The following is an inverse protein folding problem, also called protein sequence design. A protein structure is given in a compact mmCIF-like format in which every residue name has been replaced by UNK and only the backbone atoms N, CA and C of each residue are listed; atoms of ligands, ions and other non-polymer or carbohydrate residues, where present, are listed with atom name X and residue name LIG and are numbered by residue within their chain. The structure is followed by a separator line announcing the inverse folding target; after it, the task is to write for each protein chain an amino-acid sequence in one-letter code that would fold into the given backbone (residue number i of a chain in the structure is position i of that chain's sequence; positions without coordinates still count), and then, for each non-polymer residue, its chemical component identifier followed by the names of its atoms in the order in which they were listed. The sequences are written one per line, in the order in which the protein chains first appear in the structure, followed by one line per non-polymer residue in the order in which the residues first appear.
data_IF_394447474247
#
_entry.id   IF_394447474247
#
_cell.length_a   1.000
_cell.length_b   1.000
_cell.length_c   1.000
_cell.angle_alpha   90.00
_cell.angle_beta   90.00
_cell.angle_gamma   90.00
#
_symmetry.space_group_name_H-M   'P 1'
#
loop_
_entity.id
_entity.type
_entity.pdbx_description
1 polymer ?
#
# COMPACT_ATOMS: atom_id res chain seq x y z
N UNK A 1 -5.66 -7.42 6.59
CA UNK A 1 -6.45 -6.88 5.82
C UNK A 1 -7.36 -8.08 5.51
N UNK A 2 -8.95 -7.75 5.37
CA UNK A 2 -9.81 -8.78 4.98
C UNK A 2 -9.22 -9.96 3.48
N UNK A 3 -8.95 -8.79 2.34
CA UNK A 3 -8.16 -9.76 1.35
C UNK A 3 -7.19 -10.71 1.75
N UNK A 4 -5.89 -10.38 2.28
CA UNK A 4 -4.82 -11.06 3.16
C UNK A 4 -5.58 -12.59 3.41
N UNK A 5 -6.28 -12.17 3.74
CA UNK A 5 -6.82 -13.27 4.79
C UNK A 5 -7.75 -14.96 3.72
N UNK A 6 -8.60 -13.67 2.86
CA UNK A 6 -9.54 -14.79 1.58
C UNK A 6 -8.22 -15.26 0.91
N UNK A 7 -6.90 -14.31 0.38
CA UNK A 7 -6.49 -14.81 -0.47
C UNK A 7 -5.36 -16.58 0.18
N UNK A 8 -5.43 -15.83 1.20
CA UNK A 8 -4.06 -16.96 2.24
C UNK A 8 -5.26 -18.55 2.75
N UNK A 9 -6.31 -17.90 2.76
CA UNK A 9 -7.01 -19.16 3.06
C UNK A 9 -7.89 -19.92 1.54
N UNK A 10 -7.40 -18.96 0.30
CA UNK A 10 -7.90 -19.96 -0.71
C UNK A 10 -6.09 -20.88 -0.89
N UNK A 11 -5.33 -19.89 -1.00
CA UNK A 11 -3.72 -21.08 -1.04
C UNK A 11 -3.71 -21.90 -0.59
N UNK A 12 -4.48 -21.89 1.10
CA UNK A 12 -4.44 -22.95 1.89
C UNK A 12 -5.02 -24.70 1.51
N UNK A 13 -6.10 -24.01 0.86
CA UNK A 13 -7.19 -25.23 0.31
C UNK A 13 -6.74 -25.58 -0.72
N UNK A 14 -5.69 -24.67 -1.65
CA UNK A 14 -5.20 -25.14 -3.42
C UNK A 14 -3.86 -26.40 -2.63
N UNK A 15 -3.07 -25.83 -1.72
CA UNK A 15 -2.12 -27.06 -1.20
C UNK A 15 -2.72 -28.05 -0.76
N UNK A 16 -3.42 -28.17 -0.05
CA UNK A 16 -4.23 -29.31 1.08
C UNK A 16 -5.22 -30.24 -0.09
N UNK A 17 -5.95 -29.19 -0.69
CA UNK A 17 -6.94 -30.34 -1.37
C UNK A 17 -6.55 -30.28 -3.00
N UNK A 18 -6.11 -29.54 -3.48
CA UNK A 18 -5.78 -30.05 -5.31
C UNK A 18 -4.67 -29.68 -5.92
N UNK A 19 -3.23 -30.68 -5.51
CA UNK A 19 -1.66 -31.00 -5.81
C UNK A 19 -0.91 -29.87 -5.70
N UNK A 20 -0.91 -28.61 -5.36
CA UNK A 20 -0.60 -27.69 -5.16
C UNK A 20 0.71 -27.36 -4.02
N UNK A 21 1.22 -28.25 -3.92
CA UNK A 21 2.18 -28.39 -2.33
C UNK A 21 2.92 -26.88 -2.42
N UNK A 22 3.39 -25.95 -3.12
CA UNK A 22 4.02 -24.38 -2.95
C UNK A 22 2.83 -23.79 -3.10
N UNK A 23 1.54 -23.91 -3.20
CA UNK A 23 0.76 -22.97 -2.97
C UNK A 23 0.87 -22.11 -1.31
N UNK A 24 1.57 -20.70 -1.62
CA UNK A 24 1.43 -19.68 -0.51
C UNK A 24 0.58 -18.59 -0.60
N UNK A 25 0.55 -17.30 0.05
CA UNK A 25 -0.11 -16.18 0.31
C UNK A 25 1.95 -15.71 0.09
N UNK A 26 1.63 -14.49 -0.88
CA UNK A 26 3.22 -13.84 -0.90
C UNK A 26 2.73 -12.47 0.15
N UNK A 27 3.23 -12.00 0.96
CA UNK A 27 3.12 -10.91 2.28
C UNK A 27 3.79 -9.74 1.65
N UNK A 28 4.76 -10.25 0.67
CA UNK A 28 5.27 -8.64 0.45
C UNK A 28 4.12 -7.29 -1.13
N UNK A 29 4.00 -6.35 -0.60
CA UNK A 29 3.82 -5.51 -1.43
C UNK A 29 2.40 -5.35 -1.60
N UNK A 30 1.66 -5.77 -0.12
CA UNK A 30 0.08 -5.38 0.03
C UNK A 30 -0.34 -4.35 -0.04
N UNK A 31 -0.64 -3.66 -0.68
CA UNK A 31 -1.98 -2.71 -0.57
C UNK A 31 -2.98 -2.49 0.72
N UNK A 32 -2.62 -1.04 0.79
CA UNK A 32 -3.58 -0.72 2.33
C UNK A 32 -4.04 0.54 2.35
N UNK A 33 -5.04 0.77 2.49
CA UNK A 33 -5.69 2.02 2.45
C UNK A 33 -6.57 2.38 3.83
N UNK A 34 -6.30 3.83 4.29
CA UNK A 34 -6.83 4.02 5.23
C UNK A 34 -8.06 5.32 4.90
N UNK A 35 -9.09 5.24 5.85
CA UNK A 35 -10.07 5.95 5.36
C UNK A 35 -10.17 7.42 6.71
N UNK A 36 -8.73 7.90 6.50
CA UNK A 36 -8.89 9.34 7.34
C UNK A 36 -9.73 10.28 6.15
N UNK A 37 -9.67 11.19 7.00
CA UNK A 37 -10.01 12.61 6.19
C UNK A 37 -9.15 14.08 6.21
N UNK A 38 -8.47 13.58 5.04
CA UNK A 38 -8.56 12.85 3.34
C UNK A 38 -8.02 11.31 3.71
N UNK A 39 -8.74 10.22 2.92
CA UNK A 39 -8.24 8.82 2.50
C UNK A 39 -6.74 8.93 2.64
N UNK A 40 -5.78 7.69 2.92
CA UNK A 40 -4.59 7.55 2.32
C UNK A 40 -4.30 6.16 2.14
N UNK A 41 -3.81 6.21 0.95
CA UNK A 41 -3.17 4.83 0.19
C UNK A 41 -1.64 4.42 0.18
N UNK A 42 -1.10 3.45 0.84
CA UNK A 42 0.24 2.67 1.03
C UNK A 42 0.63 1.44 -0.17
N UNK A 43 1.40 1.56 -0.11
CA UNK A 43 2.14 0.06 -0.45
C UNK A 43 3.54 0.40 -0.36
N UNK A 44 4.39 -1.17 0.00
CA UNK A 44 5.92 -1.08 -0.22
C UNK A 44 6.12 -0.88 1.07
N UNK A 45 7.41 0.01 0.66
CA UNK A 45 8.78 0.63 1.74
C UNK A 45 8.21 1.82 1.68
N UNK A 46 8.33 2.82 3.37
CA UNK A 46 8.31 4.13 3.63
C UNK A 46 10.19 4.38 3.03
N UNK A 47 10.26 5.67 2.58
CA UNK A 47 11.25 6.41 2.24
C UNK A 47 12.69 5.89 3.13
N UNK A 48 12.10 5.94 4.79
CA UNK A 48 12.98 5.40 6.12
C UNK A 48 13.71 3.92 5.59
N UNK A 49 12.74 3.65 5.56
CA UNK A 49 12.94 1.67 5.64
C UNK A 49 13.43 1.33 3.92
N UNK A 50 13.33 2.14 2.66
CA UNK A 50 14.31 2.39 1.82
C UNK A 50 15.27 2.48 1.93
N UNK A 51 15.97 3.70 2.27
CA UNK A 51 17.24 3.98 3.15
C UNK A 51 17.90 3.19 4.09
N UNK A 52 17.20 2.59 4.76
CA UNK A 52 18.14 1.39 5.68
C UNK A 52 18.41 0.07 4.74
N UNK A 53 17.41 -0.47 3.89
CA UNK A 53 17.94 -1.30 3.30
C UNK A 53 18.20 -1.03 2.23
N UNK A 54 18.65 0.27 1.24
CA UNK A 54 19.06 -0.07 0.25
C UNK A 54 20.51 0.48 -0.27
N UNK A 55 20.52 1.78 1.50
CA UNK A 55 21.09 3.04 1.74
C UNK A 55 21.21 4.13 0.37
N UNK A 56 21.36 4.99 1.55
CA UNK A 56 20.55 6.69 0.26
C UNK A 56 21.26 7.16 -0.93
N UNK A 57 22.42 6.54 -0.93
CA UNK A 57 22.75 7.00 -2.64
C UNK A 57 22.28 6.02 -3.33
N UNK A 58 21.59 4.88 -3.37
CA UNK A 58 20.79 3.95 -4.19
C UNK A 58 19.41 4.68 -4.46
N UNK A 59 19.07 5.15 -3.36
CA UNK A 59 17.46 5.42 -3.58
C UNK A 59 17.24 7.26 -4.57
N UNK A 60 15.95 7.34 -5.07
CA UNK A 60 15.39 8.29 -5.33
C UNK A 60 13.55 8.70 -5.00
N UNK A 61 14.00 9.75 -4.51
CA UNK A 61 12.38 10.44 -4.03
C UNK A 61 12.30 11.36 -4.84
N UNK A 62 11.07 11.20 -5.40
CA UNK A 62 9.53 12.18 -5.93
C UNK A 62 8.68 12.34 -5.02
N UNK A 63 8.40 13.83 -4.90
CA UNK A 63 7.14 14.13 -4.26
C UNK A 63 6.24 14.99 -5.09
N UNK A 64 4.99 15.02 -4.44
CA UNK A 64 4.04 16.07 -5.38
C UNK A 64 3.29 16.24 -4.25
N UNK A 65 2.88 18.29 -4.64
CA UNK A 65 1.63 18.60 -3.68
C UNK A 65 0.53 19.43 -4.69
N UNK A 66 -0.45 18.93 -4.36
CA UNK A 66 -1.07 19.90 -5.17
C UNK A 66 -2.91 20.25 -4.51
N UNK A 67 -3.83 21.13 -4.46
CA UNK A 67 -4.61 21.24 -4.08
C UNK A 67 -5.92 20.25 -4.80
N UNK A 68 -6.54 19.69 -4.12
CA UNK A 68 -7.41 19.20 -4.67
C UNK A 68 -8.55 19.86 -5.52
N UNK A 69 -8.88 19.27 -6.79
CA UNK A 69 -10.14 20.02 -8.04
C UNK A 69 -11.23 20.19 -6.68
N UNK A 70 -11.78 19.40 -6.30
CA UNK A 70 -12.82 19.68 -5.49
C UNK A 70 -13.08 20.90 -4.43
N UNK A 71 -12.24 20.53 -3.54
CA UNK A 71 -11.73 21.49 -2.04
C UNK A 71 -11.37 23.00 -2.52
N UNK A 72 -10.73 23.14 -4.21
CA UNK A 72 -10.19 24.05 -5.04
C UNK A 72 -11.10 25.22 -4.99
N UNK A 73 -12.21 25.23 -5.36
CA UNK A 73 -13.38 26.01 -5.70
C UNK A 73 -14.35 26.54 -4.68
N UNK A 74 -14.30 25.52 -3.58
CA UNK A 74 -15.17 26.03 -2.19
C UNK A 74 -14.33 27.15 -0.88
N UNK A 75 -15.78 27.50 -0.48
CA UNK A 75 -14.89 28.10 1.11
C UNK A 75 -14.43 27.68 1.77
N UNK A 76 -14.55 26.25 2.12
CA UNK A 76 -13.72 25.41 2.53
C UNK A 76 -12.36 25.18 2.35
N UNK A 77 -11.82 25.45 1.69
CA UNK A 77 -10.48 25.39 1.09
C UNK A 77 -9.66 24.12 2.10
N UNK A 78 -9.35 22.93 1.43
CA UNK A 78 -7.88 22.16 2.15
C UNK A 78 -6.85 22.56 1.92
N UNK A 79 -6.16 22.92 2.50
CA UNK A 79 -4.42 23.49 2.49
C UNK A 79 -3.28 22.39 1.64
N UNK A 80 -3.04 22.18 0.96
CA UNK A 80 -1.83 21.39 0.20
C UNK A 80 -0.85 21.55 1.50
N UNK A 81 -0.30 20.35 1.52
CA UNK A 81 0.74 20.23 2.54
C UNK A 81 2.16 20.44 1.15
#
# INVERSE_FOLDING_TARGET
LTPVAVKAGRQLSERLFNNKPNAKMDYDLVPTVVFSHPPIGTIGLTTQEAEEKYGKDNIKVYTSGFTAMYTAVTKHRQPCK
#
